data_IF_606054207851
#
_entry.id   IF_606054207851
#
_cell.length_a   1.000
_cell.length_b   1.000
_cell.length_c   1.000
_cell.angle_alpha   90.00
_cell.angle_beta   90.00
_cell.angle_gamma   90.00
#
_symmetry.space_group_name_H-M   'P 1'
#
loop_
_entity.id
_entity.type
_entity.pdbx_description
1 polymer ?
#
# COMPACT_ATOMS: atom_id res chain seq x y z
N UNK A 1 53.25 30.35 19.18
CA UNK A 1 52.97 29.42 17.84
C UNK A 1 52.07 28.83 17.80
N UNK A 2 51.54 27.62 18.41
CA UNK A 2 50.44 27.04 18.83
C UNK A 2 48.99 27.89 18.69
N UNK A 3 48.75 28.77 19.79
CA UNK A 3 47.57 29.58 19.58
C UNK A 3 46.96 30.12 17.93
N UNK A 4 48.30 30.50 17.08
CA UNK A 4 48.51 30.89 15.75
C UNK A 4 47.61 29.69 14.74
N UNK A 5 48.16 28.93 14.76
CA UNK A 5 47.76 27.69 14.36
C UNK A 5 46.41 26.94 14.76
N UNK A 6 46.00 27.31 15.76
CA UNK A 6 44.13 27.21 16.18
C UNK A 6 43.86 27.73 15.53
N UNK A 7 44.00 29.51 15.23
CA UNK A 7 43.04 30.64 14.95
C UNK A 7 43.05 30.35 13.20
N UNK A 8 44.08 29.94 12.71
CA UNK A 8 44.12 29.35 11.03
C UNK A 8 43.35 28.24 10.96
N UNK A 9 43.24 27.06 11.45
CA UNK A 9 42.13 26.01 11.73
C UNK A 9 41.04 26.42 12.11
N UNK A 10 40.56 27.26 12.88
CA UNK A 10 39.37 27.50 13.21
C UNK A 10 38.45 28.28 11.66
N UNK A 11 39.66 29.04 10.96
CA UNK A 11 39.45 29.91 10.70
C UNK A 11 38.92 29.30 8.83
N UNK A 12 39.55 28.29 8.63
CA UNK A 12 39.65 27.16 7.33
C UNK A 12 38.37 26.09 7.49
N UNK A 13 38.06 26.30 8.78
CA UNK A 13 36.90 25.36 9.18
C UNK A 13 35.41 25.85 8.95
N UNK A 14 36.07 27.24 9.88
CA UNK A 14 34.15 28.43 9.32
C UNK A 14 34.07 28.88 8.05
N UNK A 15 35.02 28.52 6.92
CA UNK A 15 35.16 28.84 5.55
C UNK A 15 34.57 27.36 5.29
N UNK A 16 35.49 26.56 5.47
CA UNK A 16 34.38 25.26 4.79
C UNK A 16 33.05 25.03 5.62
N UNK A 17 32.74 25.37 6.70
CA UNK A 17 31.26 25.43 6.98
C UNK A 17 30.25 25.77 6.49
N UNK A 18 30.83 27.16 5.93
CA UNK A 18 30.18 28.37 5.50
C UNK A 18 29.97 27.91 3.82
N UNK A 19 30.44 27.28 3.23
CA UNK A 19 30.23 26.59 1.56
C UNK A 19 29.68 25.41 1.73
N UNK A 20 29.25 24.78 2.97
CA UNK A 20 28.55 23.47 2.58
C UNK A 20 27.37 23.76 3.43
N UNK A 21 27.41 24.57 3.96
CA UNK A 21 25.96 25.51 4.52
C UNK A 21 25.36 26.16 3.10
N UNK A 22 25.93 26.92 2.22
CA UNK A 22 25.24 27.59 1.17
C UNK A 22 25.38 26.35 0.39
N UNK A 23 25.75 25.35 0.03
CA UNK A 23 25.59 23.97 -0.97
C UNK A 23 24.18 23.45 -0.56
N UNK A 24 24.24 22.72 0.74
CA UNK A 24 23.23 22.58 1.78
C UNK A 24 21.79 23.08 1.14
N UNK A 25 21.68 24.66 1.39
CA UNK A 25 20.44 25.50 0.94
C UNK A 25 20.34 25.90 -0.44
N UNK A 26 21.29 25.43 -1.03
CA UNK A 26 21.45 25.65 -2.89
C UNK A 26 20.29 24.61 -3.27
N UNK A 27 20.63 23.04 -3.00
CA UNK A 27 20.01 22.45 -3.07
C UNK A 27 18.97 22.17 -2.49
N UNK A 28 18.72 22.58 -1.23
CA UNK A 28 17.60 22.35 -0.85
C UNK A 28 16.23 23.39 -1.35
N UNK A 29 16.84 24.84 -1.51
CA UNK A 29 15.60 25.69 -2.51
C UNK A 29 15.33 25.10 -3.31
N UNK A 30 16.63 24.58 -4.60
CA UNK A 30 15.90 23.95 -5.44
C UNK A 30 15.09 22.73 -5.42
N UNK A 31 15.11 22.29 -4.46
CA UNK A 31 14.39 20.68 -4.13
C UNK A 31 13.10 21.57 -3.81
N UNK A 32 12.79 22.45 -3.02
CA UNK A 32 11.30 23.24 -2.66
C UNK A 32 10.91 23.94 -3.63
N UNK A 33 11.67 24.73 -4.91
CA UNK A 33 11.23 25.12 -5.79
C UNK A 33 10.87 24.06 -6.85
N UNK A 34 11.01 22.92 -7.15
CA UNK A 34 10.64 22.15 -7.56
C UNK A 34 9.39 21.49 -7.54
N UNK A 35 9.37 20.84 -6.30
CA UNK A 35 8.23 20.76 -5.37
C UNK A 35 7.16 21.58 -5.79
N UNK A 36 7.04 23.02 -5.62
CA UNK A 36 6.27 24.03 -5.57
C UNK A 36 5.81 23.98 -6.89
N UNK A 37 6.82 24.28 -7.92
CA UNK A 37 6.09 23.93 -9.66
C UNK A 37 5.31 23.15 -10.20
N UNK A 38 5.86 21.90 -9.61
CA UNK A 38 4.87 20.54 -9.58
C UNK A 38 3.76 20.96 -9.05
N UNK A 39 3.44 21.29 -7.86
CA UNK A 39 2.19 21.51 -6.97
C UNK A 39 1.51 22.79 -7.54
N UNK A 40 2.27 23.63 -8.16
CA UNK A 40 1.33 24.72 -9.11
C UNK A 40 0.82 24.41 -9.95
N UNK A 41 1.43 23.19 -11.31
CA UNK A 41 1.02 22.65 -11.93
C UNK A 41 0.09 21.58 -11.86
N UNK A 42 0.07 20.75 -11.20
CA UNK A 42 -1.16 20.46 -10.45
C UNK A 42 -1.99 20.58 -10.12
N UNK A 43 -2.53 22.00 -9.31
CA UNK A 43 -3.44 22.40 -8.86
C UNK A 43 -4.10 23.82 -10.15
N UNK A 44 -3.65 23.12 -11.14
CA UNK A 44 -4.22 24.32 -12.46
C UNK A 44 -4.49 22.73 -13.68
N UNK A 45 -3.97 21.91 -13.35
CA UNK A 45 -4.27 20.61 -13.94
C UNK A 45 -6.10 20.06 -14.02
N UNK A 46 -6.31 20.69 -15.56
CA UNK A 46 -8.13 20.27 -15.88
C UNK A 46 -8.10 18.72 -15.38
N UNK A 47 -9.51 18.84 -15.09
CA UNK A 47 -10.20 17.13 -14.82
C UNK A 47 -10.03 16.33 -16.20
N UNK A 48 -9.68 15.44 -15.78
CA UNK A 48 -9.52 13.64 -16.70
C UNK A 48 -10.89 12.99 -16.76
N UNK A 49 -11.16 12.69 -18.14
CA UNK A 49 -11.80 11.53 -17.48
C UNK A 49 -11.24 10.03 -17.00
N UNK A 50 -12.47 9.67 -15.87
CA UNK A 50 -11.61 8.88 -14.80
C UNK A 50 -12.10 7.11 -15.03
N UNK A 51 -13.47 7.25 -16.15
CA UNK A 51 -14.17 6.27 -16.32
C UNK A 51 -13.49 4.70 -16.43
N UNK A 52 -12.52 5.33 -17.36
CA UNK A 52 -11.20 3.67 -18.09
C UNK A 52 -9.95 3.15 -16.80
N UNK A 53 -10.28 3.65 -15.66
CA UNK A 53 -9.52 3.11 -14.65
C UNK A 53 -9.59 1.78 -14.26
N UNK A 54 -8.36 1.09 -13.75
CA UNK A 54 -9.05 -0.24 -13.29
C UNK A 54 -9.43 -0.31 -11.90
N UNK A 55 -10.61 -0.28 -11.59
CA UNK A 55 -11.71 -0.60 -10.98
C UNK A 55 -11.77 -2.02 -10.55
N UNK A 56 -11.80 -2.36 -9.22
CA UNK A 56 -11.04 -3.14 -8.38
C UNK A 56 -12.78 -3.99 -8.52
N UNK A 57 -13.14 -5.36 -8.84
CA UNK A 57 -14.31 -6.00 -8.65
C UNK A 57 -14.45 -7.27 -7.62
N UNK A 58 -14.97 -7.19 -7.06
CA UNK A 58 -14.92 -7.79 -5.61
C UNK A 58 -15.59 -9.30 -6.39
N UNK A 59 -15.06 -10.40 -5.70
CA UNK A 59 -15.49 -11.44 -6.30
C UNK A 59 -16.42 -12.57 -5.12
N UNK A 60 -17.41 -11.98 -5.13
CA UNK A 60 -18.38 -12.47 -3.92
C UNK A 60 -18.78 -13.73 -4.11
N UNK A 61 -18.32 -14.42 -5.62
CA UNK A 61 -19.04 -15.53 -5.84
C UNK A 61 -17.82 -16.92 -4.97
N UNK A 62 -16.59 -16.40 -4.63
CA UNK A 62 -15.68 -16.77 -3.78
C UNK A 62 -15.87 -17.28 -2.34
N UNK A 63 -16.61 -16.08 -2.00
CA UNK A 63 -15.90 -16.07 -0.26
C UNK A 63 -17.94 -16.73 0.34
N UNK A 64 -17.16 -17.11 1.71
CA UNK A 64 -18.58 -17.85 2.24
C UNK A 64 -19.40 -16.96 2.84
N UNK A 65 -20.46 -16.97 1.76
CA UNK A 65 -21.77 -16.23 2.08
C UNK A 65 -23.29 -16.68 3.40
N UNK A 66 -22.66 -18.10 3.85
CA UNK A 66 -23.65 -18.78 4.73
C UNK A 66 -23.07 -17.89 6.34
N UNK A 67 -24.14 -17.82 6.91
CA UNK A 67 -24.33 -17.84 8.37
C UNK A 67 -23.37 -18.28 9.12
N UNK A 68 -22.57 -17.83 9.88
CA UNK A 68 -21.56 -18.05 10.99
C UNK A 68 -22.53 -17.79 12.22
N UNK A 69 -22.06 -18.78 13.25
CA UNK A 69 -22.17 -18.97 14.55
C UNK A 69 -21.68 -17.42 15.02
N UNK A 70 -20.55 -17.23 14.69
CA UNK A 70 -19.95 -16.11 15.18
C UNK A 70 -20.43 -14.75 14.54
N UNK A 71 -21.37 -13.63 15.51
CA UNK A 71 -21.54 -12.63 14.65
C UNK A 71 -20.63 -11.74 14.49
N UNK A 72 -19.27 -11.76 14.63
CA UNK A 72 -18.42 -10.51 13.96
C UNK A 72 -17.86 -11.21 12.68
N UNK A 73 -17.89 -12.58 12.51
CA UNK A 73 -17.78 -12.95 11.07
C UNK A 73 -18.95 -12.71 9.89
N UNK A 74 -20.19 -12.51 10.29
CA UNK A 74 -21.28 -11.74 9.59
C UNK A 74 -21.41 -10.88 9.69
N UNK A 75 -20.82 -9.71 10.39
CA UNK A 75 -20.38 -8.43 10.62
C UNK A 75 -19.00 -7.69 9.10
N UNK A 76 -18.33 -8.91 9.39
CA UNK A 76 -17.41 -8.20 8.05
C UNK A 76 -17.93 -9.04 6.77
N UNK A 77 -18.63 -10.31 6.47
CA UNK A 77 -19.78 -10.42 5.16
C UNK A 77 -20.53 -9.10 5.24
N UNK A 78 -21.15 -8.88 5.99
CA UNK A 78 -22.17 -8.15 5.66
C UNK A 78 -21.69 -6.36 4.88
N UNK A 79 -20.47 -5.97 5.57
CA UNK A 79 -19.71 -4.98 5.15
C UNK A 79 -19.08 -4.85 4.04
N UNK A 80 -18.73 -6.32 3.43
CA UNK A 80 -17.97 -6.73 2.07
C UNK A 80 -19.48 -6.54 0.85
N UNK A 81 -20.36 -7.29 1.45
CA UNK A 81 -21.78 -7.19 0.73
C UNK A 81 -22.23 -5.28 0.26
N UNK A 82 -22.19 -4.71 1.19
CA UNK A 82 -22.61 -3.28 1.36
C UNK A 82 -21.45 -2.35 0.35
N UNK A 83 -20.35 -2.98 0.40
CA UNK A 83 -18.89 -2.13 -0.29
C UNK A 83 -19.64 -2.45 -1.66
N UNK A 84 -19.50 -4.02 -2.10
CA UNK A 84 -19.10 -4.72 -3.85
C UNK A 84 -19.50 -3.92 -4.49
N UNK A 85 -21.01 -3.09 -4.14
CA UNK A 85 -21.60 -2.16 -5.51
C UNK A 85 -20.71 -0.60 -5.67
N UNK A 86 -19.96 -0.21 -4.74
CA UNK A 86 -18.62 0.80 -4.70
C UNK A 86 -17.56 0.64 -5.81
N UNK A 87 -17.61 2.09 -6.07
CA UNK A 87 -16.41 2.00 -6.70
C UNK A 87 -14.95 2.04 -5.57
N UNK A 88 -14.24 1.14 -6.86
CA UNK A 88 -12.83 1.00 -5.51
C UNK A 88 -11.61 0.96 -6.59
N UNK A 89 -10.70 1.65 -6.00
CA UNK A 89 -9.24 1.92 -6.58
C UNK A 89 -7.93 1.64 -5.85
N UNK A 90 -7.43 0.98 -6.35
CA UNK A 90 -6.15 0.94 -5.16
C UNK A 90 -5.28 2.27 -5.99
N UNK A 91 -5.31 2.88 -5.21
CA UNK A 91 -4.02 4.24 -5.18
C UNK A 91 -2.54 4.46 -4.22
N UNK A 92 -2.43 3.44 -3.88
CA UNK A 92 -1.11 3.11 -3.00
C UNK A 92 -0.21 3.67 -3.98
N UNK A 93 1.06 3.96 -3.57
CA UNK A 93 2.08 4.84 -4.57
C UNK A 93 1.71 6.08 -5.66
N UNK A 94 0.67 6.49 -5.51
CA UNK A 94 0.12 7.80 -5.89
C UNK A 94 0.25 9.00 -4.75
N UNK A 95 0.92 9.89 -4.59
CA UNK A 95 0.77 11.13 -4.07
C UNK A 95 -0.37 12.07 -4.42
N UNK A 96 -1.32 12.79 -3.62
CA UNK A 96 -2.02 13.32 -4.16
C UNK A 96 -1.86 14.63 -5.26
N UNK A 97 -0.49 15.16 -4.96
CA UNK A 97 0.05 15.60 -6.01
C UNK A 97 0.16 15.04 -7.77
N UNK A 98 0.28 13.85 -7.75
CA UNK A 98 0.46 12.74 -9.01
C UNK A 98 -0.77 12.74 -9.51
N UNK A 99 -2.22 12.33 -8.57
CA UNK A 99 -3.27 12.49 -8.73
C UNK A 99 -3.81 13.63 -9.33
N UNK A 100 -3.56 14.85 -8.83
CA UNK A 100 -3.84 16.23 -9.02
C UNK A 100 -3.00 16.63 -10.71
N UNK A 101 -2.28 15.83 -10.85
CA UNK A 101 -1.82 16.23 -12.39
C UNK A 101 -1.91 15.29 -13.47
N UNK A 102 -2.01 14.06 -13.01
CA UNK A 102 -3.07 13.01 -13.81
C UNK A 102 -4.90 13.06 -14.48
N UNK A 103 -4.88 13.35 -13.01
CA UNK A 103 -6.60 13.36 -12.99
C UNK A 103 -7.24 14.77 -13.11
N UNK A 104 -6.56 15.54 -12.66
CA UNK A 104 -7.35 16.91 -12.10
C UNK A 104 -7.47 17.31 -10.91
N UNK A 105 -7.33 18.25 -10.14
CA UNK A 105 -8.21 18.72 -8.95
C UNK A 105 -9.50 18.21 -8.64
N UNK A 106 -10.31 18.27 -9.33
CA UNK A 106 -11.76 18.30 -9.56
C UNK A 106 -12.04 16.60 -9.53
N UNK A 107 -11.35 15.50 -9.18
CA UNK A 107 -11.56 14.23 -9.53
C UNK A 107 -10.81 14.25 -7.89
N UNK A 108 -9.64 15.08 -7.46
CA UNK A 108 -9.56 14.41 -5.92
C UNK A 108 -10.45 13.84 -4.78
N UNK A 109 -11.59 14.39 -4.54
CA UNK A 109 -12.40 13.81 -3.71
C UNK A 109 -12.80 12.64 -3.88
N UNK A 110 -13.65 12.74 -5.49
CA UNK A 110 -13.94 11.19 -5.60
C UNK A 110 -12.70 10.56 -5.90
N UNK A 111 -11.62 10.44 -6.30
CA UNK A 111 -10.27 9.40 -6.00
C UNK A 111 -9.75 9.08 -4.85
N UNK A 112 -9.99 9.82 -3.95
CA UNK A 112 -10.01 9.44 -2.62
C UNK A 112 -11.14 8.92 -2.02
N UNK A 113 -12.19 9.10 -2.01
CA UNK A 113 -13.56 8.36 -1.83
C UNK A 113 -13.35 6.57 -1.95
N UNK A 114 -12.52 6.52 -3.92
CA UNK A 114 -12.42 5.29 -4.60
C UNK A 114 -11.51 4.18 -3.15
N UNK A 115 -10.51 5.00 -3.14
CA UNK A 115 -8.85 4.61 -2.41
C UNK A 115 -9.77 4.60 -0.84
N UNK A 116 -10.70 4.59 -0.33
CA UNK A 116 -10.81 4.53 0.92
C UNK A 116 -11.90 3.65 1.09
N UNK A 117 -12.56 3.01 -0.17
CA UNK A 117 -13.28 2.21 -0.31
C UNK A 117 -12.55 1.00 -0.65
N UNK A 118 -11.63 0.76 -1.06
CA UNK A 118 -10.16 -0.03 -1.26
C UNK A 118 -9.44 -0.43 0.02
N UNK A 119 -9.30 0.39 0.89
CA UNK A 119 -8.83 0.23 2.52
C UNK A 119 -9.72 -0.65 3.25
N UNK A 120 -10.93 0.11 3.00
CA UNK A 120 -12.00 -0.83 3.78
C UNK A 120 -12.13 -2.45 3.35
N UNK A 121 -11.85 -2.66 1.91
CA UNK A 121 -12.88 -3.89 1.59
C UNK A 121 -11.37 -4.72 1.91
N UNK A 122 -9.85 -4.07 2.04
CA UNK A 122 -8.83 -5.34 2.09
C UNK A 122 -9.10 -5.48 3.85
N UNK A 123 -8.86 -4.40 4.42
CA UNK A 123 -8.66 -4.31 5.41
C UNK A 123 -10.00 -5.94 6.63
N UNK A 124 -10.99 -5.15 5.67
CA UNK A 124 -12.45 -5.87 5.88
C UNK A 124 -12.08 -7.72 5.78
N UNK A 125 -11.36 -8.45 4.48
CA UNK A 125 -11.37 -9.39 3.81
C UNK A 125 -10.15 -9.42 4.84
N UNK A 126 -8.94 -9.04 5.30
CA UNK A 126 -8.44 -9.22 6.19
C UNK A 126 -8.69 -10.15 7.86
N UNK A 127 -9.41 -9.33 8.17
CA UNK A 127 -9.91 -9.64 9.51
C UNK A 127 -10.86 -10.77 9.45
N UNK A 128 -11.66 -10.56 8.10
CA UNK A 128 -12.25 -11.85 7.89
C UNK A 128 -11.77 -12.95 7.88
N UNK A 129 -10.90 -13.18 7.19
CA UNK A 129 -9.78 -14.34 6.49
C UNK A 129 -9.34 -14.90 7.98
N UNK A 130 -8.39 -14.03 9.03
CA UNK A 130 -7.85 -13.53 9.97
C UNK A 130 -8.75 -14.72 11.06
N UNK A 131 -10.02 -14.01 11.32
CA UNK A 131 -11.41 -14.67 12.55
C UNK A 131 -11.58 -15.92 12.12
N UNK A 132 -12.01 -16.52 10.62
CA UNK A 132 -12.04 -17.68 10.49
C UNK A 132 -10.94 -18.59 10.62
N UNK A 133 -9.81 -18.11 10.38
CA UNK A 133 -9.04 -18.92 10.76
C UNK A 133 -8.46 -19.38 12.20
N UNK A 134 -8.79 -18.71 13.19
CA UNK A 134 -8.38 -18.72 14.48
C UNK A 134 -9.36 -19.59 14.89
N UNK A 135 -11.29 -19.42 14.11
CA UNK A 135 -11.94 -20.30 14.55
C UNK A 135 -12.20 -21.63 13.80
N UNK A 136 -10.67 -22.02 13.34
CA UNK A 136 -10.54 -23.88 12.58
C UNK A 136 -11.25 -23.43 11.25
N UNK A 137 -11.98 -22.18 10.64
CA UNK A 137 -12.55 -22.87 9.69
C UNK A 137 -11.72 -22.42 8.24
N UNK A 138 -10.76 -23.35 8.29
CA UNK A 138 -9.54 -22.99 7.25
C UNK A 138 -9.31 -22.58 5.98
N UNK A 139 -10.49 -23.31 4.97
CA UNK A 139 -10.96 -23.35 3.71
C UNK A 139 -11.46 -21.79 3.19
N UNK A 140 -12.49 -21.32 4.55
CA UNK A 140 -13.12 -20.15 4.25
C UNK A 140 -12.41 -19.29 4.71
N UNK A 141 -10.95 -19.15 5.40
CA UNK A 141 -10.28 -18.41 5.48
C UNK A 141 -9.61 -18.54 4.22
N UNK A 142 -9.17 -19.45 3.71
CA UNK A 142 -8.55 -19.39 2.29
C UNK A 142 -8.92 -18.64 1.22
N UNK A 143 -10.66 -19.13 1.15
CA UNK A 143 -11.14 -18.15 0.34
C UNK A 143 -11.50 -16.87 0.19
N UNK A 144 -11.81 -16.14 1.53
CA UNK A 144 -11.61 -14.74 1.79
C UNK A 144 -10.17 -14.24 1.88
N UNK A 145 -9.01 -14.84 1.62
CA UNK A 145 -8.01 -14.55 1.76
C UNK A 145 -7.24 -14.13 -0.17
N UNK A 146 -7.58 -15.29 -0.64
CA UNK A 146 -7.51 -15.91 -2.24
C UNK A 146 -8.09 -14.63 -2.88
N UNK A 147 -9.75 -14.28 -2.20
CA UNK A 147 -10.20 -12.96 -3.05
C UNK A 147 -9.53 -11.57 -2.79
N UNK A 148 -8.50 -11.83 -1.22
CA UNK A 148 -8.33 -10.43 -1.44
C UNK A 148 -6.55 -10.30 -2.26
N UNK A 149 -6.77 -11.57 -2.27
CA UNK A 149 -5.46 -11.25 -3.69
C UNK A 149 -5.93 -11.15 -5.24
N UNK A 150 -7.16 -11.01 -5.22
CA UNK A 150 -7.76 -11.08 -6.47
C UNK A 150 -8.83 -9.48 -6.29
N UNK A 151 -8.34 -8.72 -5.43
CA UNK A 151 -8.57 -7.70 -5.45
C UNK A 151 -7.34 -6.64 -4.99
N UNK A 152 -6.52 -7.52 -5.79
CA UNK A 152 -4.95 -6.68 -5.80
C UNK A 152 -4.43 -6.06 -4.40
N UNK A 153 -4.60 -6.67 -3.13
CA UNK A 153 -4.50 -6.44 -1.84
C UNK A 153 -2.82 -6.48 -1.66
N UNK A 154 -2.76 -5.07 -0.93
CA UNK A 154 -0.46 -5.19 -1.07
C UNK A 154 -0.54 -5.08 0.74
N UNK A 155 -1.49 -5.46 1.31
CA UNK A 155 -1.71 -6.01 2.73
C UNK A 155 -0.46 -6.64 3.27
N UNK A 156 0.75 -6.30 3.68
CA UNK A 156 1.37 -7.60 4.31
C UNK A 156 0.78 -9.04 5.03
N UNK A 157 -0.13 -8.34 5.95
CA UNK A 157 -1.02 -9.26 7.04
C UNK A 157 -1.49 -10.75 5.76
N UNK A 158 -1.98 -10.08 4.15
CA UNK A 158 -2.60 -10.98 3.35
C UNK A 158 -1.78 -12.41 3.38
N UNK A 159 -0.55 -11.98 2.89
CA UNK A 159 0.29 -12.48 1.88
C UNK A 159 0.59 -13.52 3.27
N UNK A 160 0.87 -12.75 4.67
CA UNK A 160 1.66 -13.57 5.67
C UNK A 160 0.76 -14.88 5.99
N UNK A 161 -0.83 -14.81 6.19
CA UNK A 161 -1.58 -15.79 6.71
C UNK A 161 -2.18 -16.67 5.57
N UNK A 162 -1.52 -16.27 4.08
CA UNK A 162 -1.99 -17.32 3.01
C UNK A 162 -0.51 -18.07 3.27
N UNK A 163 0.34 -17.66 3.40
CA UNK A 163 1.53 -18.43 3.58
C UNK A 163 1.86 -19.44 4.82
N UNK A 164 1.19 -18.71 5.68
CA UNK A 164 0.86 -19.84 6.87
C UNK A 164 0.16 -20.66 6.62
N UNK A 165 -1.43 -20.76 5.27
CA UNK A 165 -2.39 -21.15 5.48
C UNK A 165 -1.65 -22.73 4.36
N UNK A 166 -1.35 -22.39 3.46
CA UNK A 166 -0.87 -22.87 2.49
C UNK A 166 0.31 -24.04 2.79
N UNK A 167 1.53 -23.17 3.55
CA UNK A 167 2.19 -24.48 4.76
C UNK A 167 1.46 -25.22 4.91
N UNK A 168 0.50 -24.80 6.05
CA UNK A 168 0.00 -26.31 7.32
C UNK A 168 -1.10 -26.84 6.10
N UNK A 169 -1.48 -27.08 4.91
CA UNK A 169 -2.54 -27.69 3.84
C UNK A 169 -1.23 -28.01 3.16
N UNK A 170 0.29 -27.98 2.90
CA UNK A 170 0.90 -28.55 2.06
C UNK A 170 0.61 -28.32 0.59
N UNK A 171 0.41 -26.48 -0.06
CA UNK A 171 0.18 -26.35 -1.05
C UNK A 171 1.30 -25.13 -1.03
N UNK A 172 2.35 -25.92 -1.15
CA UNK A 172 3.99 -25.49 -1.14
C UNK A 172 4.06 -24.54 -2.96
N UNK A 173 3.40 -24.95 -4.03
CA UNK A 173 3.57 -24.55 -5.11
C UNK A 173 2.88 -23.04 -5.18
N UNK A 174 1.69 -23.22 -3.91
CA UNK A 174 0.85 -21.53 -4.17
C UNK A 174 1.59 -20.57 -3.40
N UNK A 175 2.77 -21.01 -2.25
CA UNK A 175 3.61 -20.12 -2.06
C UNK A 175 4.73 -19.88 -3.25
N UNK A 176 4.75 -20.44 -4.02
CA UNK A 176 6.10 -19.64 -5.18
C UNK A 176 4.79 -18.69 -6.05
N UNK A 177 3.54 -18.94 -6.13
CA UNK A 177 2.96 -17.87 -7.05
C UNK A 177 2.46 -16.53 -6.33
N UNK A 178 2.56 -16.82 -4.57
CA UNK A 178 2.54 -15.83 -3.80
C UNK A 178 3.49 -14.82 -3.98
N UNK A 179 5.09 -15.26 -3.98
CA UNK A 179 5.97 -14.71 -3.99
C UNK A 179 6.06 -13.81 -5.61
N UNK A 180 5.44 -14.83 -6.81
CA UNK A 180 5.20 -13.84 -7.77
C UNK A 180 4.90 -12.63 -8.00
N UNK A 181 3.65 -12.79 -6.76
CA UNK A 181 2.33 -11.51 -6.80
C UNK A 181 3.06 -10.26 -6.14
N UNK A 182 3.48 -10.88 -5.17
CA UNK A 182 4.63 -10.17 -4.41
C UNK A 182 5.66 -9.03 -5.40
N UNK A 183 6.85 -9.74 -5.94
CA UNK A 183 7.42 -9.36 -6.71
C UNK A 183 6.63 -8.40 -8.46
N UNK A 184 5.45 -8.91 -8.49
CA UNK A 184 4.41 -7.77 -9.35
C UNK A 184 3.97 -6.61 -9.05
N UNK A 185 3.52 -6.49 -7.52
CA UNK A 185 2.74 -5.89 -6.99
C UNK A 185 3.53 -4.77 -5.84
N UNK A 186 3.66 -3.05 -6.54
CA UNK A 186 4.36 -2.28 -5.12
C UNK A 186 3.68 -2.14 -4.24
N UNK A 187 4.59 -3.36 -3.29
CA UNK A 187 4.31 -3.79 -1.87
C UNK A 187 5.80 -2.88 -1.39
N UNK A 188 5.08 -1.83 -0.03
CA UNK A 188 6.43 -1.45 0.66
C UNK A 188 6.81 -2.31 1.38
N UNK A 189 7.89 -2.13 1.27
CA UNK A 189 9.19 -2.70 2.21
C UNK A 189 9.37 -4.57 2.10
N UNK A 190 9.04 -4.70 0.56
CA UNK A 190 8.60 -6.09 -0.27
C UNK A 190 9.67 -7.18 0.28
N UNK A 191 10.89 -6.74 0.35
CA UNK A 191 12.36 -7.73 0.71
C UNK A 191 12.11 -8.15 2.12
N UNK A 192 11.03 -7.42 2.88
CA UNK A 192 11.55 -7.51 4.43
C UNK A 192 9.88 -9.00 3.94
N UNK A 193 8.66 -8.58 3.42
CA UNK A 193 8.04 -9.85 3.18
C UNK A 193 8.36 -11.21 2.76
N UNK A 194 9.09 -10.79 1.85
CA UNK A 194 9.68 -11.94 0.88
C UNK A 194 10.34 -12.90 1.57
N UNK A 195 11.29 -12.26 2.71
CA UNK A 195 12.40 -13.08 3.45
C UNK A 195 10.75 -13.86 4.83
N UNK A 196 9.66 -13.43 4.94
CA UNK A 196 8.92 -14.03 5.82
C UNK A 196 7.92 -15.19 5.46
N UNK A 197 7.55 -14.78 4.17
CA UNK A 197 7.15 -15.83 3.09
C UNK A 197 7.75 -17.05 2.53
N UNK A 198 9.12 -16.81 2.42
CA UNK A 198 10.33 -18.06 2.40
C UNK A 198 10.82 -19.00 3.45
N UNK A 199 10.03 -18.61 4.31
CA UNK A 199 9.97 -19.37 6.01
C UNK A 199 8.80 -20.73 5.51
N UNK A 200 8.17 -20.21 4.86
CA UNK A 200 7.18 -20.80 4.76
C UNK A 200 7.10 -22.31 3.38
N UNK A 201 8.38 -21.69 2.69
CA UNK A 201 8.54 -22.71 1.45
C UNK A 201 9.27 -24.39 2.38
N UNK A 202 8.90 -25.28 1.92
CA UNK A 202 9.54 -26.54 2.09
C UNK A 202 10.73 -26.80 1.35
#
# INVERSE_FOLDING_TARGET
MVNFICICLLIIFALWLNYEIGKSNKLTNKSRDEFWNKESLANTTRKADISGLDYISVPIEKLPMDNHPDPTINSYRDTILSHSNKKILNLNGFSNTDLKLKYGVSNLKLLSEYDNNYTVLIATLNKWGERLYINGCHNDALSVLEAALDCNSDAHKTFELLAKIYSELGFYNKIDLLIDKINSTPIRDKEALLRKIQKHRA
#
